data_IF_843759057160
#
_entry.id   IF_843759057160
#
_cell.length_a   1.000
_cell.length_b   1.000
_cell.length_c   1.000
_cell.angle_alpha   90.00
_cell.angle_beta   90.00
_cell.angle_gamma   90.00
#
_symmetry.space_group_name_H-M   'P 1'
#
loop_
_entity.id
_entity.type
_entity.pdbx_description
1 polymer ?
#
# COMPACT_ATOMS: atom_id res chain seq x y z
N UNK A 1 4.63 8.43 -0.37
CA UNK A 1 3.00 8.37 -0.49
C UNK A 1 2.11 7.21 -0.53
N UNK A 2 1.22 7.56 0.21
CA UNK A 2 0.17 5.62 0.06
C UNK A 2 -1.20 6.38 -0.29
N UNK A 3 -1.56 5.66 -1.60
CA UNK A 3 -2.57 6.11 -2.55
C UNK A 3 -3.80 4.60 -2.65
N UNK A 4 -4.52 4.66 -2.11
CA UNK A 4 -5.54 3.58 -2.63
C UNK A 4 -7.19 4.33 -2.78
N UNK A 5 -8.17 3.87 -3.69
CA UNK A 5 -9.76 4.38 -3.32
C UNK A 5 -10.50 3.44 -2.47
N UNK A 6 -11.28 4.64 -2.14
CA UNK A 6 -12.10 4.13 -0.33
C UNK A 6 -12.93 3.00 -1.13
N UNK A 7 -13.85 2.88 0.05
CA UNK A 7 -15.08 2.00 0.21
C UNK A 7 -16.23 3.20 -0.93
N UNK A 8 -17.26 2.06 -1.62
CA UNK A 8 -18.13 3.40 -2.50
C UNK A 8 -18.76 3.83 -1.21
N UNK A 9 -18.97 5.09 -1.43
CA UNK A 9 -19.70 5.85 -0.78
C UNK A 9 -21.06 6.40 -1.27
N UNK A 10 -21.77 6.08 -2.45
CA UNK A 10 -22.95 5.25 -2.77
C UNK A 10 -23.06 5.18 -4.55
N UNK A 11 -23.00 6.29 -5.00
CA UNK A 11 -22.62 6.40 -6.23
C UNK A 11 -21.44 7.13 -6.90
N UNK A 12 -20.41 7.55 -6.27
CA UNK A 12 -18.97 7.95 -6.16
C UNK A 12 -18.16 6.79 -5.04
N UNK A 13 -16.87 6.62 -5.79
CA UNK A 13 -15.67 6.00 -4.82
C UNK A 13 -14.48 7.78 -4.47
N UNK A 14 -14.21 7.33 -3.78
CA UNK A 14 -12.83 8.35 -3.46
C UNK A 14 -11.34 7.85 -3.32
N UNK A 15 -10.60 8.42 -3.85
CA UNK A 15 -9.11 7.73 -4.23
C UNK A 15 -8.60 8.65 -2.84
N UNK A 16 -8.20 8.35 -1.77
CA UNK A 16 -7.18 9.16 -1.14
C UNK A 16 -5.94 8.82 -1.61
N UNK A 17 -4.79 10.29 -0.94
CA UNK A 17 -3.34 10.28 -0.90
C UNK A 17 -3.33 10.00 0.64
N UNK A 18 -2.64 9.69 1.41
CA UNK A 18 -2.15 9.77 2.85
C UNK A 18 -0.59 9.90 2.99
N UNK A 19 -0.15 10.19 3.79
CA UNK A 19 1.19 10.06 4.33
C UNK A 19 1.56 10.54 5.88
N UNK A 20 2.16 10.05 6.19
CA UNK A 20 2.95 10.24 7.74
C UNK A 20 3.33 11.88 8.27
N UNK A 21 2.75 12.06 8.96
CA UNK A 21 3.08 13.61 9.14
C UNK A 21 4.49 13.62 10.15
N UNK A 22 5.73 13.63 9.28
CA UNK A 22 7.28 13.37 10.18
C UNK A 22 7.06 14.57 11.24
N UNK A 23 6.57 15.27 11.31
CA UNK A 23 7.10 16.48 12.56
C UNK A 23 6.75 16.06 13.75
N UNK A 24 5.62 15.55 14.01
CA UNK A 24 4.57 14.66 15.24
C UNK A 24 4.43 13.49 15.42
N UNK A 25 4.25 12.80 16.96
CA UNK A 25 4.04 11.58 16.92
C UNK A 25 3.17 11.52 17.99
N UNK A 26 2.16 10.41 17.82
CA UNK A 26 1.68 10.02 18.86
C UNK A 26 1.66 10.24 20.17
N UNK A 27 1.54 10.83 21.23
CA UNK A 27 1.56 10.87 22.54
C UNK A 27 1.66 9.23 23.11
N UNK A 28 0.78 8.48 22.85
CA UNK A 28 0.52 7.07 23.06
C UNK A 28 1.36 5.79 22.72
N UNK A 29 1.63 6.19 21.07
CA UNK A 29 2.25 5.09 20.17
C UNK A 29 3.57 5.53 19.92
N UNK A 30 4.23 6.70 19.99
CA UNK A 30 5.18 7.32 19.08
C UNK A 30 5.47 6.82 18.25
N UNK A 31 4.64 7.27 17.62
CA UNK A 31 4.73 6.94 16.06
C UNK A 31 3.97 8.11 15.03
N UNK A 32 4.62 8.33 14.16
CA UNK A 32 4.01 10.03 13.51
C UNK A 32 2.60 9.30 13.33
N UNK A 33 1.94 10.61 13.27
CA UNK A 33 0.17 9.81 12.89
C UNK A 33 0.18 9.77 11.37
N UNK A 34 -0.79 9.94 11.24
CA UNK A 34 -1.49 9.16 9.03
C UNK A 34 -2.43 10.90 9.26
N UNK A 35 -2.19 11.59 8.09
CA UNK A 35 -3.02 12.07 7.15
C UNK A 35 -3.45 12.05 6.11
N UNK A 36 -4.26 12.59 5.62
CA UNK A 36 -5.53 12.72 4.89
C UNK A 36 -4.60 13.83 3.89
N UNK A 37 -4.25 13.11 2.56
CA UNK A 37 -3.38 14.37 1.83
C UNK A 37 -4.70 14.84 0.80
N UNK A 38 -4.44 15.24 -0.40
CA UNK A 38 -5.92 15.36 -1.23
C UNK A 38 -5.89 14.40 -2.05
N UNK A 39 -7.10 14.79 -1.75
CA UNK A 39 -8.50 13.21 -2.74
C UNK A 39 -9.05 13.51 -3.81
N UNK A 40 -9.80 12.85 -4.33
CA UNK A 40 -10.16 12.69 -5.88
C UNK A 40 -11.33 11.98 -5.66
N UNK A 41 -12.83 12.87 -5.83
CA UNK A 41 -14.05 12.21 -5.60
C UNK A 41 -14.53 11.68 -7.16
N UNK A 42 -14.65 10.62 -7.84
CA UNK A 42 -15.38 10.26 -9.12
C UNK A 42 -15.90 8.85 -8.84
N UNK A 43 -16.73 8.41 -9.96
CA UNK A 43 -17.51 7.90 -10.23
C UNK A 43 -17.14 6.22 -10.99
N UNK A 44 -16.00 6.39 -11.41
CA UNK A 44 -15.17 5.55 -12.19
C UNK A 44 -13.58 5.25 -12.00
N UNK A 45 -13.67 3.58 -11.70
CA UNK A 45 -12.48 3.89 -11.50
C UNK A 45 -11.46 3.10 -12.99
N UNK A 46 -10.84 4.17 -13.82
CA UNK A 46 -10.35 4.31 -15.27
C UNK A 46 -9.15 4.71 -14.49
N UNK A 47 -8.05 4.52 -15.55
CA UNK A 47 -6.93 4.98 -16.13
C UNK A 47 -6.99 6.22 -16.16
N UNK A 48 -7.88 6.90 -17.38
CA UNK A 48 -7.70 8.48 -17.78
C UNK A 48 -8.84 9.44 -15.88
N UNK A 49 -9.80 8.55 -14.92
CA UNK A 49 -9.81 9.30 -13.52
C UNK A 49 -8.48 9.49 -12.74
N UNK A 50 -7.79 8.19 -13.21
CA UNK A 50 -6.36 8.61 -11.73
C UNK A 50 -5.43 9.19 -12.71
N UNK A 51 -5.10 9.40 -13.82
CA UNK A 51 -4.27 10.09 -14.66
C UNK A 51 -4.68 11.73 -14.52
N UNK A 52 -6.18 12.03 -14.55
CA UNK A 52 -6.48 13.38 -14.13
C UNK A 52 -6.29 13.71 -12.59
N UNK A 53 -6.80 12.68 -11.79
CA UNK A 53 -6.15 13.38 -10.17
C UNK A 53 -4.92 13.62 -10.23
N UNK A 54 -3.65 12.93 -10.55
CA UNK A 54 -2.66 13.11 -10.56
C UNK A 54 -2.05 14.08 -11.47
N UNK A 55 -2.47 14.21 -12.39
CA UNK A 55 -1.40 15.44 -13.34
C UNK A 55 -2.15 16.53 -12.52
N UNK A 56 -3.54 17.01 -11.80
CA UNK A 56 -3.89 17.83 -11.20
C UNK A 56 -3.14 18.28 -9.91
N UNK A 57 -2.91 16.80 -9.37
CA UNK A 57 -1.74 16.90 -7.91
C UNK A 57 -0.66 17.80 -8.49
N UNK A 58 0.24 17.92 -9.82
CA UNK A 58 1.40 18.13 -10.14
C UNK A 58 1.24 19.52 -10.34
N UNK A 59 0.23 19.54 -11.16
CA UNK A 59 0.00 21.01 -11.96
C UNK A 59 -0.30 22.18 -10.35
N UNK A 60 -1.20 21.74 -9.02
CA UNK A 60 -1.42 22.44 -8.21
C UNK A 60 -0.25 22.49 -7.20
N UNK A 61 0.60 21.67 -7.10
CA UNK A 61 2.29 21.57 -6.53
C UNK A 61 2.98 20.51 -7.23
N UNK A 62 4.13 21.20 -7.80
CA UNK A 62 5.41 20.74 -8.57
C UNK A 62 6.21 20.45 -7.81
N UNK A 63 6.30 20.43 -6.45
CA UNK A 63 7.14 19.88 -5.94
C UNK A 63 7.04 18.60 -5.69
N UNK A 64 5.80 17.86 -5.71
CA UNK A 64 5.16 16.61 -5.97
C UNK A 64 6.19 15.96 -7.30
N UNK A 65 6.26 16.29 -8.05
CA UNK A 65 6.71 15.88 -8.97
C UNK A 65 8.63 14.86 -8.28
N UNK A 66 8.68 15.22 -7.22
CA UNK A 66 10.09 14.88 -6.50
C UNK A 66 9.44 13.88 -5.43
N UNK A 67 8.46 13.54 -5.82
CA UNK A 67 7.94 12.16 -4.92
C UNK A 67 8.98 10.67 -5.11
N UNK A 68 9.41 10.50 -3.89
CA UNK A 68 10.37 9.24 -4.49
C UNK A 68 10.01 7.75 -4.10
N UNK A 69 8.33 7.73 -3.92
CA UNK A 69 8.11 6.30 -3.08
C UNK A 69 7.14 6.25 -3.24
N UNK A 70 5.95 6.01 -4.14
CA UNK A 70 4.21 5.65 -3.84
C UNK A 70 3.68 4.45 -3.59
N UNK A 71 3.37 3.85 -2.93
CA UNK A 71 3.19 2.57 -2.33
C UNK A 71 1.06 2.77 -2.52
N UNK A 72 0.38 1.08 -2.98
CA UNK A 72 -0.66 0.90 -3.68
C UNK A 72 -1.20 -0.75 -3.09
N UNK A 73 -2.35 -0.81 -3.21
CA UNK A 73 -2.45 -2.33 -2.55
C UNK A 73 -2.65 -3.00 -4.08
N UNK A 74 -2.06 -2.84 -5.07
CA UNK A 74 -1.90 -3.36 -6.73
C UNK A 74 -2.86 -3.56 -7.45
N UNK A 75 -4.21 -2.20 -7.17
CA UNK A 75 -5.20 -2.38 -8.32
C UNK A 75 -4.27 -1.84 -9.87
N UNK A 76 -4.06 -2.64 -10.85
CA UNK A 76 -3.13 -2.27 -12.00
C UNK A 76 -3.44 -0.90 -12.94
N UNK A 77 -4.33 -0.31 -12.52
CA UNK A 77 -5.12 0.50 -13.38
C UNK A 77 -5.02 1.81 -12.85
N UNK A 78 -4.59 1.87 -11.34
CA UNK A 78 -4.37 3.02 -10.47
C UNK A 78 -2.87 2.71 -10.89
N UNK A 79 -1.86 1.99 -10.44
CA UNK A 79 -0.73 1.40 -10.68
C UNK A 79 0.03 2.09 -12.33
N UNK A 80 -0.90 1.95 -13.47
CA UNK A 80 -0.16 2.08 -14.21
C UNK A 80 -0.27 3.53 -14.86
N UNK A 81 -1.53 4.44 -14.17
CA UNK A 81 -1.80 5.93 -14.12
C UNK A 81 -0.82 6.70 -13.07
N UNK A 82 -0.52 6.37 -12.05
CA UNK A 82 0.80 6.72 -10.98
C UNK A 82 2.24 6.48 -11.48
N UNK A 83 2.24 5.11 -12.74
CA UNK A 83 3.76 5.47 -12.95
C UNK A 83 3.83 6.34 -14.51
N UNK A 84 2.49 6.38 -15.43
CA UNK A 84 2.76 7.65 -16.26
C UNK A 84 3.24 8.99 -15.29
N UNK A 85 2.40 9.81 -14.61
CA UNK A 85 2.92 11.23 -13.97
C UNK A 85 3.54 10.85 -13.08
N UNK A 86 4.45 9.63 -12.25
CA UNK A 86 5.39 9.67 -11.77
C UNK A 86 6.51 8.56 -11.95
N UNK A 87 6.90 8.94 -12.75
CA UNK A 87 8.39 7.48 -13.96
C UNK A 87 9.00 7.91 -12.90
N UNK A 88 9.76 8.52 -11.84
CA UNK A 88 10.78 8.57 -11.09
C UNK A 88 10.61 7.69 -9.86
N UNK A 89 9.28 7.70 -9.46
CA UNK A 89 9.14 7.24 -7.83
C UNK A 89 9.62 5.93 -7.89
N UNK A 90 9.54 5.02 -6.79
CA UNK A 90 10.10 3.58 -6.73
C UNK A 90 7.97 3.38 -6.47
N UNK A 91 7.68 2.72 -6.97
CA UNK A 91 6.38 2.07 -6.59
C UNK A 91 6.15 0.81 -6.09
N UNK A 92 5.38 0.74 -4.61
CA UNK A 92 5.54 -0.33 -4.01
C UNK A 92 3.96 -0.91 -3.52
N UNK A 93 4.46 -2.53 -3.75
CA UNK A 93 2.85 -3.35 -3.58
C UNK A 93 2.63 -3.40 -2.13
N UNK A 94 1.25 -3.57 -1.86
CA UNK A 94 0.95 -4.36 -0.23
C UNK A 94 1.01 -5.79 -0.57
N UNK A 95 1.81 -5.82 0.64
CA UNK A 95 2.40 -7.53 1.05
C UNK A 95 0.61 -8.39 1.87
N UNK A 96 -0.20 -7.40 2.57
CA UNK A 96 -1.34 -8.03 2.75
C UNK A 96 -2.18 -8.58 1.80
N UNK A 97 -2.24 -7.63 0.39
CA UNK A 97 -3.09 -7.24 -0.71
C UNK A 97 -2.29 -8.73 -1.63
N UNK A 98 -1.26 -8.98 -1.65
CA UNK A 98 -0.60 -9.72 -2.68
C UNK A 98 -0.88 -11.05 -1.82
N UNK A 99 -0.65 -11.60 -0.53
CA UNK A 99 -1.41 -12.58 0.16
C UNK A 99 -2.46 -13.34 -0.01
N UNK A 100 -3.18 -11.79 -0.02
CA UNK A 100 -5.08 -12.50 -0.12
C UNK A 100 -5.28 -12.84 -1.87
N UNK A 101 -4.70 -12.02 -2.55
CA UNK A 101 -4.72 -12.22 -4.18
C UNK A 101 -4.20 -13.64 -4.32
N UNK A 102 -3.29 -14.03 -3.69
CA UNK A 102 -2.55 -15.59 -3.87
C UNK A 102 -3.57 -16.28 -3.51
N UNK A 103 -3.53 -16.56 -2.60
CA UNK A 103 -4.80 -17.11 -1.47
C UNK A 103 -6.07 -17.64 -2.62
N UNK A 104 -6.77 -16.39 -2.64
CA UNK A 104 -8.02 -16.51 -3.72
C UNK A 104 -7.48 -16.91 -5.07
N UNK A 105 -6.52 -17.22 -5.96
CA UNK A 105 -6.36 -17.76 -6.74
C UNK A 105 -6.15 -19.05 -6.68
N UNK A 106 -5.48 -19.59 -5.51
CA UNK A 106 -5.26 -20.88 -4.67
C UNK A 106 -6.49 -21.31 -4.64
N UNK A 107 -7.28 -20.76 -4.08
CA UNK A 107 -8.79 -21.41 -4.41
C UNK A 107 -9.30 -22.01 -5.03
N UNK A 108 -9.40 -20.37 -6.29
CA UNK A 108 -10.16 -20.62 -7.69
C UNK A 108 -9.78 -21.70 -8.38
N UNK A 109 -7.96 -21.89 -8.04
CA UNK A 109 -7.34 -23.11 -9.06
C UNK A 109 -7.51 -24.55 -8.18
N UNK A 110 -8.49 -24.63 -7.40
CA UNK A 110 -8.53 -25.74 -6.23
C UNK A 110 -7.48 -26.44 -6.09
N UNK A 111 -6.04 -25.61 -5.52
CA UNK A 111 -5.26 -25.81 -5.24
C UNK A 111 -5.45 -26.32 -3.46
N UNK A 112 -4.45 -27.78 -3.81
CA UNK A 112 -5.13 -28.46 -1.85
C UNK A 112 -4.57 -27.28 -0.90
N UNK A 113 -4.87 -27.37 0.46
CA UNK A 113 -4.74 -26.26 1.58
C UNK A 113 -2.69 -26.51 1.90
N UNK A 114 -2.39 -27.86 2.17
CA UNK A 114 -0.92 -28.01 2.20
C UNK A 114 -0.16 -27.43 1.12
N UNK A 115 -0.31 -27.34 0.04
CA UNK A 115 0.44 -26.80 -1.38
C UNK A 115 0.39 -25.68 -1.15
N UNK A 116 -0.97 -25.04 -1.02
CA UNK A 116 -1.35 -23.63 -0.54
C UNK A 116 -0.37 -22.90 0.28
N UNK A 117 -0.02 -23.66 1.19
CA UNK A 117 0.83 -23.01 2.42
C UNK A 117 2.21 -22.88 1.93
N UNK A 118 2.62 -24.15 0.93
CA UNK A 118 4.20 -23.89 0.70
C UNK A 118 4.36 -23.15 -0.27
N UNK A 119 3.33 -23.17 -1.14
CA UNK A 119 3.66 -21.62 -2.41
C UNK A 119 3.29 -20.39 -1.73
N UNK A 120 2.38 -19.66 -0.48
CA UNK A 120 2.75 -18.77 0.15
C UNK A 120 4.36 -18.39 0.92
N UNK A 121 4.76 -19.51 1.30
CA UNK A 121 5.80 -19.45 2.41
C UNK A 121 7.40 -19.20 1.06
N UNK A 122 7.04 -19.74 -0.02
CA UNK A 122 7.83 -20.05 -0.95
C UNK A 122 7.80 -18.47 -1.75
N UNK A 123 6.86 -17.72 -1.59
CA UNK A 123 6.33 -16.47 -2.10
C UNK A 123 6.89 -15.34 -1.28
N UNK A 124 6.49 -15.69 0.05
CA UNK A 124 6.38 -14.27 0.64
C UNK A 124 7.25 -14.48 1.76
N UNK A 125 8.10 -15.64 2.00
CA UNK A 125 9.08 -16.17 3.49
C UNK A 125 8.06 -16.21 4.36
N UNK A 126 8.98 -17.49 5.15
CA UNK A 126 7.98 -17.41 6.31
C UNK A 126 9.30 -17.74 7.75
N UNK A 127 8.56 -17.56 8.77
CA UNK A 127 9.26 -17.87 9.87
C UNK A 127 9.42 -19.30 10.37
N UNK A 128 10.34 -19.89 10.84
CA UNK A 128 10.09 -21.36 11.30
C UNK A 128 10.68 -20.61 12.47
N UNK A 129 10.50 -21.03 13.62
CA UNK A 129 10.83 -20.93 15.37
C UNK A 129 11.47 -19.32 15.52
N UNK A 130 12.84 -19.05 15.43
CA UNK A 130 13.56 -18.02 15.41
C UNK A 130 13.86 -18.07 14.03
N UNK A 131 14.20 -18.39 13.03
CA UNK A 131 15.01 -18.58 11.56
C UNK A 131 13.98 -17.78 10.35
N UNK A 132 14.47 -16.92 10.08
CA UNK A 132 13.25 -16.27 8.62
C UNK A 132 14.24 -17.24 7.56
N UNK A 133 13.03 -17.61 6.78
CA UNK A 133 13.48 -17.79 5.34
C UNK A 133 12.93 -17.18 4.53
N UNK A 134 14.01 -16.72 3.09
CA UNK A 134 13.08 -15.67 2.03
C UNK A 134 12.62 -16.56 1.27
N UNK A 135 11.74 -16.25 1.30
CA UNK A 135 10.85 -15.96 -0.31
C UNK A 135 11.07 -15.07 -1.56
N UNK A 136 10.58 -15.42 -2.74
CA UNK A 136 10.99 -14.47 -4.13
C UNK A 136 10.56 -13.11 -3.57
N UNK A 137 9.54 -12.84 -2.74
CA UNK A 137 9.84 -11.37 -2.25
C UNK A 137 11.20 -10.55 -1.90
N UNK A 138 11.58 -11.80 -1.14
CA UNK A 138 13.13 -11.26 -1.09
C UNK A 138 14.11 -11.24 -1.50
N UNK A 139 14.18 -12.09 -2.43
CA UNK A 139 15.58 -11.61 -3.89
C UNK A 139 16.29 -10.48 -3.94
N UNK A 140 17.24 -10.77 -4.14
CA UNK A 140 18.29 -9.79 -3.91
C UNK A 140 18.19 -8.56 -4.55
N UNK A 141 18.42 -9.16 -5.99
CA UNK A 141 17.98 -8.45 -7.00
C UNK A 141 17.12 -9.24 -8.00
N UNK A 142 16.55 -8.36 -9.60
CA UNK A 142 16.06 -9.12 -10.24
C UNK A 142 16.49 -10.28 -11.02
N UNK A 143 17.57 -10.89 -11.07
CA UNK A 143 18.33 -11.96 -11.80
C UNK A 143 17.84 -13.18 -10.81
N UNK A 144 18.10 -12.44 -8.98
CA UNK A 144 17.73 -13.77 -8.36
C UNK A 144 16.90 -14.08 -8.32
N UNK A 145 15.49 -12.92 -8.43
CA UNK A 145 14.20 -13.39 -8.68
C UNK A 145 13.77 -14.09 -9.35
N UNK A 146 14.58 -14.21 -10.67
CA UNK A 146 14.20 -14.75 -12.28
C UNK A 146 14.70 -16.24 -11.92
N UNK A 147 15.85 -16.44 -11.11
CA UNK A 147 16.18 -17.66 -11.07
C UNK A 147 15.49 -18.46 -9.77
N UNK A 148 14.85 -17.95 -8.76
CA UNK A 148 13.97 -18.43 -7.74
C UNK A 148 12.62 -18.87 -8.38
N UNK A 149 12.52 -17.94 -9.29
CA UNK A 149 11.07 -18.06 -10.19
C UNK A 149 10.74 -19.43 -10.21
N UNK A 150 12.06 -20.03 -11.53
CA UNK A 150 12.09 -20.98 -11.74
C UNK A 150 11.77 -22.25 -11.56
N UNK A 151 12.70 -22.16 -10.06
CA UNK A 151 13.02 -23.04 -9.39
C UNK A 151 11.88 -23.38 -8.06
N UNK A 152 11.17 -22.35 -7.93
CA UNK A 152 10.20 -22.85 -7.31
C UNK A 152 8.52 -23.12 -7.89
N UNK A 153 8.46 -22.86 -9.18
CA UNK A 153 7.56 -23.06 -10.34
C UNK A 153 7.59 -24.50 -10.68
N UNK A 154 8.99 -24.87 -10.70
CA UNK A 154 9.09 -26.18 -11.42
C UNK A 154 8.80 -27.13 -9.94
N UNK A 155 9.34 -26.95 -8.59
CA UNK A 155 8.64 -27.34 -7.76
C UNK A 155 7.64 -27.54 -6.95
N UNK A 156 6.56 -26.41 -7.88
CA UNK A 156 4.87 -26.86 -7.21
C UNK A 156 4.41 -28.00 -8.72
N UNK A 157 5.17 -27.48 -9.90
CA UNK A 157 4.68 -28.42 -11.13
C UNK A 157 4.87 -29.94 -10.46
N UNK A 158 5.60 -30.27 -10.14
CA UNK A 158 6.65 -31.83 -9.85
C UNK A 158 5.76 -31.99 -8.33
N UNK A 159 4.84 -31.90 -7.95
CA UNK A 159 4.20 -31.32 -6.55
C UNK A 159 2.65 -32.77 -6.70
N UNK A 160 2.97 -33.74 -6.02
CA UNK A 160 2.34 -34.89 -6.94
C UNK A 160 0.81 -35.15 -5.63
N UNK A 161 0.53 -33.82 -4.48
CA UNK A 161 -0.51 -33.63 -4.35
C UNK A 161 -1.79 -33.04 -5.13
N UNK A 162 -1.64 -32.24 -5.75
CA UNK A 162 -2.24 -31.55 -7.20
C UNK A 162 -2.60 -31.94 -8.10
N UNK A 163 -3.55 -31.53 -9.26
CA UNK A 163 -3.99 -32.41 -10.58
C UNK A 163 -3.52 -31.47 -11.46
N UNK A 164 -2.19 -32.14 -12.17
CA UNK A 164 -1.16 -30.94 -12.83
C UNK A 164 -2.36 -30.04 -13.77
N UNK A 165 -3.29 -30.08 -14.10
CA UNK A 165 -4.07 -29.34 -14.84
C UNK A 165 -4.40 -27.82 -13.70
N UNK A 166 -4.71 -27.99 -12.34
CA UNK A 166 -5.17 -27.12 -11.31
C UNK A 166 -3.88 -26.39 -10.92
N UNK A 167 -2.75 -27.19 -10.84
CA UNK A 167 -1.59 -26.15 -10.64
C UNK A 167 -0.61 -25.08 -12.02
N UNK A 168 -1.20 -26.09 -13.19
CA UNK A 168 -0.48 -25.11 -14.47
C UNK A 168 -1.09 -23.98 -14.38
N UNK A 169 -3.09 -23.63 -14.43
CA UNK A 169 -3.35 -22.54 -14.30
C UNK A 169 -3.16 -22.02 -13.41
N UNK A 170 -2.58 -22.13 -12.27
CA UNK A 170 -2.46 -21.06 -10.96
C UNK A 170 -1.13 -20.39 -11.37
N UNK A 171 -0.13 -21.68 -11.71
CA UNK A 171 1.47 -21.07 -12.22
C UNK A 171 1.38 -20.34 -13.23
N UNK A 172 0.13 -20.77 -14.48
CA UNK A 172 0.32 -19.26 -15.51
C UNK A 172 -0.30 -18.11 -14.88
N UNK A 173 -1.02 -18.07 -14.39
CA UNK A 173 -1.40 -17.14 -14.22
C UNK A 173 -0.23 -16.06 -13.11
N UNK A 174 0.01 -16.84 -11.99
CA UNK A 174 1.22 -16.46 -11.06
C UNK A 174 2.18 -15.88 -12.09
N UNK A 175 2.88 -16.49 -13.53
CA UNK A 175 4.05 -15.87 -13.80
C UNK A 175 3.54 -15.11 -14.79
N UNK A 176 2.62 -14.92 -15.24
CA UNK A 176 2.32 -13.93 -16.23
C UNK A 176 2.12 -12.44 -16.07
N UNK A 177 1.82 -12.80 -14.82
CA UNK A 177 0.66 -11.63 -13.75
C UNK A 177 1.36 -10.92 -12.50
N UNK A 178 1.01 -11.94 -11.45
CA UNK A 178 1.58 -11.55 -10.27
C UNK A 178 3.21 -11.71 -9.91
N UNK A 179 3.57 -12.87 -10.75
CA UNK A 179 5.61 -12.60 -10.86
C UNK A 179 6.56 -11.19 -10.94
N UNK A 180 5.35 -10.54 -12.19
CA UNK A 180 5.95 -9.43 -12.96
C UNK A 180 5.64 -8.00 -11.55
N UNK A 181 4.44 -8.18 -11.23
CA UNK A 181 4.16 -7.33 -9.92
C UNK A 181 4.99 -7.56 -9.03
N UNK A 182 5.25 -8.65 -8.43
CA UNK A 182 7.01 -9.11 -7.10
C UNK A 182 8.25 -8.12 -7.71
N UNK A 183 8.18 -8.31 -8.34
CA UNK A 183 9.71 -8.30 -9.27
C UNK A 183 9.89 -6.97 -9.63
N UNK A 184 9.14 -6.35 -9.65
CA UNK A 184 9.13 -4.65 -10.21
C UNK A 184 8.42 -3.94 -8.38
N UNK A 185 7.88 -4.00 -7.67
CA UNK A 185 7.29 -3.47 -6.68
C UNK A 185 7.98 -3.73 -5.24
N UNK A 186 8.20 -5.06 -5.17
CA UNK A 186 8.08 -5.90 -3.47
C UNK A 186 9.89 -6.16 -3.06
N UNK A 187 10.43 -6.54 -4.49
CA UNK A 187 11.96 -7.50 -4.39
C UNK A 187 12.55 -6.65 -3.04
N UNK A 188 13.65 -6.98 -2.23
CA UNK A 188 14.57 -6.78 -1.43
C UNK A 188 15.10 -5.03 -1.67
N UNK A 189 16.16 -4.93 -3.15
CA UNK A 189 16.89 -4.23 -3.61
C UNK A 189 15.38 -2.89 -3.68
N UNK A 190 14.28 -3.35 -4.10
CA UNK A 190 13.27 -2.47 -4.58
C UNK A 190 12.12 -1.87 -2.87
N UNK A 191 12.21 -2.67 -2.06
CA UNK A 191 12.07 -2.07 -0.75
C UNK A 191 13.49 -1.59 -0.17
N UNK A 192 14.99 -1.68 -0.20
CA UNK A 192 15.98 -0.88 0.32
C UNK A 192 16.15 0.42 -0.39
N UNK A 193 15.66 0.20 -1.33
CA UNK A 193 15.86 1.71 -2.58
C UNK A 193 14.63 2.54 -1.99
N UNK A 194 13.81 2.20 -1.31
CA UNK A 194 12.41 2.78 -1.15
C UNK A 194 12.69 3.41 0.17
N UNK A 195 13.62 3.39 0.89
CA UNK A 195 13.92 3.32 2.19
C UNK A 195 13.02 2.65 2.95
N UNK A 196 13.06 1.06 3.13
CA UNK A 196 12.29 0.77 4.18
C UNK A 196 13.20 0.43 5.03
N UNK A 197 14.73 0.51 5.15
CA UNK A 197 15.87 -0.06 5.92
C UNK A 197 16.27 -1.39 5.40
N UNK A 198 17.48 -1.91 5.84
CA UNK A 198 18.09 -2.93 5.48
C UNK A 198 18.52 -3.89 6.97
N UNK A 199 17.76 -5.21 6.74
CA UNK A 199 17.34 -5.38 5.91
C UNK A 199 15.48 -4.70 5.78
N UNK A 200 14.73 -4.80 4.94
CA UNK A 200 13.75 -3.92 4.46
C UNK A 200 12.67 -4.34 5.34
N UNK A 201 11.49 -3.55 5.62
CA UNK A 201 10.40 -4.19 6.59
C UNK A 201 9.29 -4.31 5.15
N UNK A 202 8.23 -5.32 5.21
CA UNK A 202 6.97 -5.51 5.09
C UNK A 202 6.48 -3.91 4.35
N UNK A 203 5.91 -3.80 2.81
CA UNK A 203 5.26 -2.62 2.93
C UNK A 203 3.76 -2.92 3.15
N UNK A 204 3.04 -2.09 3.88
CA UNK A 204 1.38 -2.27 3.86
C UNK A 204 0.88 -1.21 3.63
N UNK A 205 -0.45 -0.86 3.39
CA UNK A 205 -0.83 0.02 3.27
C UNK A 205 -1.71 0.20 4.28
N UNK A 206 -1.19 0.07 6.04
CA UNK A 206 -2.04 0.21 7.11
C UNK A 206 -2.28 1.54 6.68
N UNK A 207 -1.47 2.84 6.64
CA UNK A 207 -1.50 3.88 6.69
C UNK A 207 -3.11 4.86 5.44
N UNK A 208 -2.69 4.34 4.85
CA UNK A 208 -4.00 4.51 4.18
C UNK A 208 -5.54 3.64 4.77
N UNK A 209 -5.16 2.47 5.24
CA UNK A 209 -6.62 1.65 6.26
C UNK A 209 -6.72 2.50 7.50
N UNK A 210 -5.97 3.24 8.17
CA UNK A 210 -5.95 4.25 9.07
C UNK A 210 -6.72 5.52 8.30
N UNK A 211 -6.75 5.74 7.38
CA UNK A 211 -7.16 7.23 6.89
C UNK A 211 -8.56 7.02 6.38
N UNK A 212 -8.38 5.16 5.67
CA UNK A 212 -9.91 5.05 5.31
C UNK A 212 -10.73 4.63 6.88
N UNK A 213 -10.50 4.48 8.06
CA UNK A 213 -10.67 3.93 9.07
C UNK A 213 -12.04 5.61 9.21
N UNK A 214 -10.84 6.54 9.42
CA UNK A 214 -10.62 8.21 9.92
C UNK A 214 -12.25 8.76 9.30
N UNK A 215 -11.84 8.46 8.28
CA UNK A 215 -13.35 8.69 6.91
C UNK A 215 -14.49 7.72 6.72
N UNK A 216 -14.25 6.61 7.50
CA UNK A 216 -15.78 6.07 7.28
C UNK A 216 -16.71 6.10 8.88
N UNK A 217 -15.37 6.69 9.50
CA UNK A 217 -16.34 7.07 11.19
C UNK A 217 -16.74 8.38 11.04
N UNK A 218 -16.37 9.56 10.31
CA UNK A 218 -16.46 10.62 9.97
C UNK A 218 -17.59 10.96 9.00
N UNK A 219 -18.28 9.78 8.40
CA UNK A 219 -19.34 9.46 7.88
C UNK A 219 -20.43 8.70 8.47
N UNK A 220 -20.48 7.95 9.84
CA UNK A 220 -21.00 7.47 10.40
C UNK A 220 -21.48 5.96 9.49
N UNK A 221 -20.43 5.27 8.77
CA UNK A 221 -20.34 4.01 7.85
C UNK A 221 -21.51 4.38 7.00
N UNK A 222 -22.48 5.52 6.74
CA UNK A 222 -23.37 5.61 5.81
C UNK A 222 -22.90 5.98 4.67
N UNK A 223 -23.60 5.19 3.71
CA UNK A 223 -23.81 6.29 2.52
C UNK A 223 -24.45 7.86 2.41
N UNK A 224 -23.61 8.66 1.69
CA UNK A 224 -23.91 9.95 1.47
C UNK A 224 -23.53 10.58 0.40
N UNK A 225 -24.43 11.39 0.43
CA UNK A 225 -24.71 12.57 -0.94
C UNK A 225 -23.14 13.11 -0.85
N UNK A 226 -23.12 13.73 -2.15
CA UNK A 226 -21.68 14.41 -2.32
C UNK A 226 -22.20 15.38 -1.70
N UNK A 227 -22.47 16.39 -1.71
CA UNK A 227 -22.53 17.80 -0.79
C UNK A 227 -22.22 17.46 0.73
N UNK A 228 -23.06 16.00 1.35
CA UNK A 228 -23.02 16.49 2.62
C UNK A 228 -21.47 15.22 2.67
N UNK A 229 -20.61 14.56 2.18
CA UNK A 229 -19.34 13.97 2.34
C UNK A 229 -18.49 14.94 2.11
N UNK A 230 -18.76 16.37 1.06
CA UNK A 230 -17.77 17.03 1.18
C UNK A 230 -17.38 18.13 2.13
N UNK A 231 -18.59 18.20 2.99
CA UNK A 231 -18.77 18.75 4.24
C UNK A 231 -18.23 18.36 4.77
N UNK A 232 -18.29 17.15 5.50
CA UNK A 232 -17.52 16.24 6.60
C UNK A 232 -16.22 15.79 5.77
N UNK A 233 -15.91 15.87 4.78
CA UNK A 233 -14.51 15.70 4.42
C UNK A 233 -13.45 16.70 4.75
N UNK A 234 -14.25 18.11 4.12
CA UNK A 234 -13.44 18.97 4.56
C UNK A 234 -13.33 19.59 5.99
N UNK A 235 -14.15 19.21 6.75
CA UNK A 235 -14.25 19.02 8.58
C UNK A 235 -13.15 18.17 8.90
N UNK A 236 -12.92 17.00 8.77
CA UNK A 236 -11.99 16.47 8.77
C UNK A 236 -10.25 16.61 8.37
N UNK A 237 -10.16 17.18 7.59
CA UNK A 237 -9.11 18.03 7.10
C UNK A 237 -8.75 19.14 7.75
N UNK A 238 -9.32 20.06 8.77
CA UNK A 238 -9.49 20.77 9.70
C UNK A 238 -9.32 20.00 10.62
N UNK A 239 -9.52 19.43 11.23
CA UNK A 239 -9.44 18.80 12.31
C UNK A 239 -7.98 18.35 12.42
N UNK A 240 -7.77 17.85 11.22
CA UNK A 240 -6.21 17.19 10.89
C UNK A 240 -5.28 18.71 11.36
N UNK A 241 -5.56 19.69 10.27
CA UNK A 241 -4.76 20.91 10.82
C UNK A 241 -4.85 21.58 12.32
N UNK A 242 -6.18 21.72 13.02
CA UNK A 242 -5.87 21.61 14.26
C UNK A 242 -5.60 20.58 15.04
N UNK A 243 -5.16 19.42 14.95
CA UNK A 243 -4.13 18.80 15.48
C UNK A 243 -3.04 18.48 15.61
N UNK A 244 -2.55 19.45 14.24
CA UNK A 244 -1.30 20.20 14.46
C UNK A 244 -0.70 20.97 15.20
N UNK A 245 -1.92 22.17 15.18
CA UNK A 245 -1.65 23.42 16.18
C UNK A 245 -1.82 22.83 17.64
N UNK A 246 -2.63 22.01 18.02
CA UNK A 246 -2.60 21.01 19.36
C UNK A 246 -1.01 21.09 19.82
N UNK A 247 -0.39 19.95 18.89
CA UNK A 247 0.75 19.75 19.26
C UNK A 247 1.89 20.43 19.35
N UNK A 248 1.91 21.74 18.48
CA UNK A 248 3.20 22.79 18.62
C UNK A 248 2.50 23.91 19.63
N UNK A 249 1.45 23.59 20.69
CA UNK A 249 1.31 24.30 22.14
C UNK A 249 1.00 23.36 23.29
N UNK A 250 1.64 21.96 22.76
CA UNK A 250 1.78 20.93 23.83
C UNK A 250 0.12 20.46 24.14
N UNK A 251 -0.69 20.26 23.64
CA UNK A 251 -2.03 20.17 23.50
C UNK A 251 -2.35 18.60 22.85
N UNK A 252 -3.80 18.68 23.18
CA UNK A 252 -4.07 17.44 22.37
C UNK A 252 -3.36 15.99 22.29
N UNK A 253 -3.22 14.76 21.49
CA UNK A 253 -3.01 13.37 21.21
C UNK A 253 -1.55 13.11 20.87
N UNK A 254 -1.35 14.72 20.06
CA UNK A 254 0.23 14.31 19.21
C UNK A 254 1.21 15.21 20.31
N UNK A 255 2.75 15.21 20.19
CA UNK A 255 3.07 15.85 20.60
C UNK A 255 4.82 16.57 18.92
N UNK A 256 5.22 17.29 19.40
CA UNK A 256 6.32 17.51 18.45
C UNK A 256 7.59 16.21 18.63
N UNK A 257 7.92 15.80 17.75
CA UNK A 257 9.24 14.94 18.13
C UNK A 257 10.31 15.20 18.63
N UNK A 258 11.43 15.03 19.10
CA UNK A 258 12.54 15.48 20.04
C UNK A 258 13.52 16.57 18.90
N UNK A 259 13.68 16.34 17.83
CA UNK A 259 13.77 16.98 16.90
C UNK A 259 13.60 18.13 16.61
N UNK A 260 12.20 18.05 16.61
CA UNK A 260 11.69 19.85 16.45
C UNK A 260 10.64 20.25 17.64
N UNK A 261 11.19 19.58 18.91
CA UNK A 261 10.56 20.60 20.24
C UNK A 261 11.35 21.48 20.00
N UNK A 262 12.08 22.33 19.18
CA UNK A 262 12.38 23.66 19.55
C UNK A 262 12.02 24.76 19.21
N UNK A 263 10.73 23.90 18.14
CA UNK A 263 9.47 24.36 17.55
C UNK A 263 8.22 24.90 18.57
N UNK A 264 8.41 24.01 19.57
CA UNK A 264 7.29 24.17 20.60
C UNK A 264 6.86 25.56 21.19
N UNK A 265 5.72 25.98 21.04
CA UNK A 265 5.67 27.03 21.84
C UNK A 265 5.18 26.99 23.43
N UNK A 266 5.85 27.34 24.60
CA UNK A 266 5.47 26.41 25.69
C UNK A 266 4.43 27.92 26.14
N UNK A 267 3.63 27.15 26.82
CA UNK A 267 2.21 27.97 27.34
C UNK A 267 2.51 28.45 28.73
#
# INVERSE_FOLDING_TARGET
MTIDPTFSLRDFDVTLTTYRHLFQQSKRYKKPPVFIGPACVHFKKTFSTYLFFESTLIGQCRELEQVRVIGTDGEQVLVDAFKHEFPYAQHLTCFIHLRRNIKRKLQDCNVPANLSIDILNDVLGNKIGTTYVEGLVDAKNINNFDNNLDVVTEKWRNSEVTSVSEIDRFIDWFTSYKAKIIRSSMIRDVREESGLGSPPIQFTTNSYETANFMLKSKVNYNKNELSKFLKLFRQLIIDQEHDVENAIIGRGNYELRVQYQSWSIQS
#
